data_IF_089471950773
#
_entry.id   IF_089471950773
#
_cell.length_a   1.000
_cell.length_b   1.000
_cell.length_c   1.000
_cell.angle_alpha   90.00
_cell.angle_beta   90.00
_cell.angle_gamma   90.00
#
_symmetry.space_group_name_H-M   'P 1'
#
loop_
_entity.id
_entity.type
_entity.pdbx_description
1 polymer ?
#
# COMPACT_ATOMS: atom_id res chain seq x y z
N UNK A 1 26.76 14.19 -7.75
CA UNK A 1 25.87 12.78 -6.49
C UNK A 1 25.29 13.45 -5.55
N UNK A 2 25.74 14.06 -4.30
CA UNK A 2 25.60 14.47 -3.50
C UNK A 2 23.56 15.30 -3.42
N UNK A 3 23.99 16.26 -4.23
CA UNK A 3 22.71 17.09 -4.50
C UNK A 3 21.56 16.58 -4.99
N UNK A 4 21.78 15.54 -5.81
CA UNK A 4 20.55 14.00 -6.59
C UNK A 4 20.36 13.56 -5.52
N UNK A 5 21.27 12.95 -4.35
CA UNK A 5 20.77 12.12 -3.38
C UNK A 5 19.25 13.12 -2.10
N UNK A 6 19.95 14.22 -2.06
CA UNK A 6 19.15 15.02 -1.26
C UNK A 6 17.60 15.53 -2.14
N UNK A 7 18.02 16.16 -3.19
CA UNK A 7 16.67 16.11 -4.05
C UNK A 7 16.05 15.06 -4.24
N UNK A 8 16.74 13.89 -4.37
CA UNK A 8 15.73 12.53 -4.23
C UNK A 8 15.09 12.11 -2.28
N UNK A 9 15.60 12.77 -1.52
CA UNK A 9 15.39 12.55 -0.47
C UNK A 9 14.26 13.80 -0.43
N UNK A 10 14.24 14.75 -0.48
CA UNK A 10 13.46 15.49 -0.42
C UNK A 10 11.96 15.56 -0.96
N UNK A 11 12.35 15.26 -2.28
CA UNK A 11 10.62 14.46 -3.25
C UNK A 11 10.63 13.36 -2.30
N UNK A 12 10.98 12.63 -1.76
CA UNK A 12 10.33 11.24 -0.64
C UNK A 12 9.58 11.99 -0.02
N UNK A 13 10.37 12.77 1.15
CA UNK A 13 9.44 13.32 2.06
C UNK A 13 8.25 14.41 1.86
N UNK A 14 8.45 14.98 0.61
CA UNK A 14 7.44 16.13 0.06
C UNK A 14 6.16 14.89 -0.18
N UNK A 15 6.67 13.41 -1.09
CA UNK A 15 5.73 12.89 -1.55
C UNK A 15 4.46 12.44 -0.14
N UNK A 16 5.68 11.60 1.05
CA UNK A 16 5.11 10.97 2.08
C UNK A 16 4.12 11.84 3.31
N UNK A 17 4.85 13.48 2.92
CA UNK A 17 3.37 14.32 3.44
C UNK A 17 2.70 15.10 2.84
N UNK A 18 2.65 14.91 1.38
CA UNK A 18 1.29 15.47 0.67
C UNK A 18 0.74 14.30 0.86
N UNK A 19 0.57 12.63 0.92
CA UNK A 19 -0.26 11.75 1.04
C UNK A 19 -0.93 11.93 2.79
N UNK A 20 0.12 11.55 3.84
CA UNK A 20 -0.90 12.03 5.41
C UNK A 20 -1.51 13.51 5.44
N UNK A 21 -1.45 14.64 4.38
CA UNK A 21 -2.16 15.62 4.53
C UNK A 21 -3.44 15.39 3.39
N UNK A 22 -3.60 14.38 2.77
CA UNK A 22 -4.69 13.98 1.84
C UNK A 22 -5.35 12.53 2.56
N UNK A 23 -4.87 11.87 3.42
CA UNK A 23 -5.52 11.07 3.99
C UNK A 23 -5.91 11.97 5.63
N UNK A 24 -5.58 12.54 5.87
CA UNK A 24 -5.99 13.41 6.98
C UNK A 24 -6.96 14.42 7.23
N UNK A 25 -7.10 14.99 6.33
CA UNK A 25 -7.74 16.29 5.87
C UNK A 25 -9.01 15.56 4.68
N UNK A 26 -8.70 14.79 3.85
CA UNK A 26 -10.50 14.07 3.35
C UNK A 26 -10.81 13.55 4.08
N UNK A 27 -11.05 12.97 5.43
CA UNK A 27 -11.88 12.07 5.88
C UNK A 27 -13.08 13.09 6.59
N UNK A 28 -12.38 14.03 7.48
CA UNK A 28 -13.14 14.96 7.61
C UNK A 28 -13.96 16.09 6.90
N UNK A 29 -13.48 16.52 6.10
CA UNK A 29 -13.84 16.72 5.03
C UNK A 29 -15.07 16.14 4.07
N UNK A 30 -14.63 14.92 3.83
CA UNK A 30 -16.15 14.48 3.04
C UNK A 30 -17.07 13.65 4.09
N UNK A 31 -16.77 13.47 5.34
CA UNK A 31 -17.41 13.31 6.63
C UNK A 31 -18.64 14.58 6.39
N UNK A 32 -17.69 15.86 6.59
CA UNK A 32 -18.53 17.02 6.93
C UNK A 32 -19.64 17.28 5.53
N UNK A 33 -19.03 17.10 4.43
CA UNK A 33 -20.24 17.49 3.68
C UNK A 33 -21.28 16.14 2.87
N UNK A 34 -20.76 15.02 2.52
CA UNK A 34 -21.59 13.95 2.84
C UNK A 34 -22.33 12.83 3.44
N UNK A 35 -21.93 13.03 4.91
CA UNK A 35 -22.24 12.36 5.68
C UNK A 35 -21.50 10.96 6.06
N UNK A 36 -21.94 10.46 6.86
CA UNK A 36 -21.49 8.94 7.46
C UNK A 36 -21.58 8.27 5.84
N UNK A 37 -23.13 7.95 5.30
CA UNK A 37 -24.01 7.05 4.96
C UNK A 37 -23.06 7.42 3.71
N UNK A 38 -23.36 8.37 2.37
CA UNK A 38 -22.75 8.52 1.44
C UNK A 38 -21.12 8.11 1.49
N UNK A 39 -20.24 8.92 2.51
CA UNK A 39 -18.84 8.75 2.66
C UNK A 39 -18.43 6.97 2.54
N UNK A 40 -19.33 6.47 3.17
CA UNK A 40 -19.15 4.90 3.37
C UNK A 40 -18.99 4.14 1.86
N UNK A 41 -20.44 4.76 1.42
CA UNK A 41 -20.26 4.18 0.13
C UNK A 41 -19.53 4.32 -1.02
N UNK A 42 -19.22 5.96 -0.82
CA UNK A 42 -17.67 6.43 -1.61
C UNK A 42 -16.61 5.52 -1.15
N UNK A 43 -16.42 4.69 -0.23
CA UNK A 43 -14.91 4.10 0.05
C UNK A 43 -15.33 2.69 -0.28
N UNK A 44 -16.50 2.10 0.25
CA UNK A 44 -16.92 1.35 -1.41
C UNK A 44 -16.46 1.11 -2.49
N UNK A 45 -16.87 2.16 -3.54
CA UNK A 45 -16.59 2.20 -4.53
C UNK A 45 -15.50 2.51 -4.91
N UNK A 46 -14.48 3.26 -4.13
CA UNK A 46 -13.15 3.29 -4.39
C UNK A 46 -12.37 1.84 -3.80
N UNK A 47 -12.66 0.97 -3.29
CA UNK A 47 -12.07 -0.25 -2.83
C UNK A 47 -12.25 -0.60 -4.22
N UNK A 48 -12.81 -1.29 -5.28
CA UNK A 48 -13.64 -2.06 -5.87
C UNK A 48 -12.30 -1.98 -7.12
N UNK A 49 -12.17 -0.44 -7.42
CA UNK A 49 -11.25 -0.39 -8.84
C UNK A 49 -9.84 -0.78 -8.05
N UNK A 50 -9.35 -0.54 -6.69
CA UNK A 50 -8.21 -0.89 -6.36
C UNK A 50 -7.37 -2.12 -6.81
N UNK A 51 -8.09 -3.13 -7.29
CA UNK A 51 -8.11 -4.56 -7.63
C UNK A 51 -7.10 -4.91 -8.45
N UNK A 52 -7.57 -3.81 -9.35
CA UNK A 52 -7.07 -3.78 -10.61
C UNK A 52 -5.52 -3.02 -10.53
N UNK A 53 -4.91 -2.54 -8.97
CA UNK A 53 -3.62 -2.30 -9.70
C UNK A 53 -2.82 -3.90 -8.77
N UNK A 54 -3.47 -4.89 -9.12
CA UNK A 54 -3.29 -6.12 -8.90
C UNK A 54 -2.39 -6.20 -10.65
N UNK A 55 -3.36 -5.98 -11.15
CA UNK A 55 -3.31 -6.32 -13.07
C UNK A 55 -1.90 -6.34 -13.15
N UNK A 56 -1.16 -4.96 -12.79
CA UNK A 56 0.40 -4.46 -12.96
C UNK A 56 1.55 -5.77 -11.96
N UNK A 57 0.57 -6.60 -11.81
CA UNK A 57 1.40 -7.47 -11.01
C UNK A 57 2.89 -7.22 -10.79
N UNK A 58 3.82 -6.80 -10.38
CA UNK A 58 5.32 -6.04 -10.27
C UNK A 58 5.74 -6.24 -11.82
N UNK A 59 5.17 -5.89 -12.61
CA UNK A 59 4.97 -5.48 -14.36
C UNK A 59 5.96 -4.18 -14.08
N UNK A 60 5.28 -3.08 -13.83
CA UNK A 60 5.96 -1.72 -14.09
C UNK A 60 7.62 -1.86 -13.15
N UNK A 61 7.19 -2.70 -12.10
CA UNK A 61 8.50 -2.43 -11.55
C UNK A 61 9.65 -3.54 -12.21
N UNK A 62 9.41 -4.65 -12.39
CA UNK A 62 10.44 -5.34 -13.99
C UNK A 62 10.56 -4.22 -15.00
N UNK A 63 9.67 -3.93 -15.54
CA UNK A 63 10.16 -2.78 -16.80
C UNK A 63 10.53 -1.62 -16.39
N UNK A 64 10.38 -1.16 -14.99
CA UNK A 64 11.15 -0.06 -14.73
C UNK A 64 12.73 -0.35 -14.60
N UNK A 65 12.93 -1.41 -14.26
CA UNK A 65 14.81 -1.78 -13.85
C UNK A 65 15.25 -2.28 -15.10
N UNK A 66 14.57 -3.15 -15.88
CA UNK A 66 14.93 -3.60 -17.36
C UNK A 66 15.05 -1.67 -18.18
N UNK A 67 14.24 -1.01 -17.83
CA UNK A 67 14.34 0.61 -18.41
C UNK A 67 15.69 1.39 -18.17
N UNK A 68 16.01 0.91 -17.01
CA UNK A 68 17.19 1.62 -16.14
C UNK A 68 18.41 1.11 -16.85
N UNK A 69 18.37 -0.43 -16.78
CA UNK A 69 19.68 -1.16 -17.46
C UNK A 69 19.65 -0.74 -19.06
N UNK A 70 18.74 -0.88 -19.68
CA UNK A 70 18.57 -0.95 -20.87
C UNK A 70 19.07 0.90 -21.49
N UNK A 71 18.91 1.99 -20.80
CA UNK A 71 18.85 3.30 -21.02
C UNK A 71 20.62 3.65 -20.36
N UNK A 72 21.03 2.71 -19.29
CA UNK A 72 22.13 2.96 -18.67
C UNK A 72 23.28 2.11 -19.70
N UNK A 73 22.75 1.24 -20.90
CA UNK A 73 24.08 1.02 -22.30
C UNK A 73 23.50 1.68 -23.06
N UNK A 74 22.78 2.41 -22.73
CA UNK A 74 22.57 3.57 -24.30
C UNK A 74 21.98 3.40 -25.07
N UNK A 75 21.04 2.09 -24.90
CA UNK A 75 20.51 1.57 -26.13
C UNK A 75 19.27 2.34 -26.67
N UNK A 76 18.38 3.06 -26.78
CA UNK A 76 17.84 4.40 -27.46
C UNK A 76 16.69 3.90 -28.10
N UNK A 77 17.00 2.94 -28.62
CA UNK A 77 16.05 1.52 -29.81
C UNK A 77 15.03 0.97 -28.89
N UNK A 78 15.65 0.09 -28.22
CA UNK A 78 15.41 -0.75 -26.91
C UNK A 78 14.79 -0.09 -26.00
N UNK A 79 15.30 0.78 -25.26
CA UNK A 79 14.36 1.48 -24.60
C UNK A 79 12.77 2.33 -24.59
N UNK A 80 12.89 2.83 -26.33
CA UNK A 80 11.64 2.87 -26.65
C UNK A 80 10.52 2.21 -26.79
N UNK A 81 11.14 1.15 -27.25
CA UNK A 81 10.52 -0.18 -27.75
C UNK A 81 9.91 -0.83 -26.29
N UNK A 82 10.64 -0.95 -25.43
CA UNK A 82 10.35 -1.30 -23.68
C UNK A 82 9.59 -0.79 -23.55
N UNK A 83 9.55 0.65 -23.19
CA UNK A 83 8.32 1.61 -22.71
C UNK A 83 7.26 1.67 -23.72
N UNK A 84 7.52 1.70 -25.09
CA UNK A 84 5.97 1.74 -25.45
C UNK A 84 5.29 0.22 -25.42
N UNK A 85 5.99 -1.01 -25.28
CA UNK A 85 5.39 -2.04 -25.22
C UNK A 85 4.80 -2.50 -23.12
N UNK A 86 5.59 -2.05 -22.72
CA UNK A 86 4.68 -1.53 -21.30
C UNK A 86 3.46 -0.84 -21.28
N UNK A 87 3.76 0.52 -21.77
CA UNK A 87 2.18 1.40 -21.85
C UNK A 87 1.20 0.47 -22.32
N UNK A 88 1.41 -0.47 -23.71
CA UNK A 88 0.28 -1.33 -24.34
C UNK A 88 0.00 -2.29 -23.21
N UNK A 89 1.14 -2.55 -22.53
CA UNK A 89 0.82 -4.15 -21.81
C UNK A 89 -0.26 -3.84 -20.52
N UNK A 90 0.20 -2.55 -19.95
CA UNK A 90 -0.44 -1.91 -18.82
C UNK A 90 -2.09 -1.81 -19.13
N UNK A 91 -2.32 -1.00 -20.38
CA UNK A 91 -3.30 -0.68 -20.52
C UNK A 91 -4.35 -2.28 -21.14
N UNK A 92 -3.81 -2.79 -21.54
CA UNK A 92 -3.71 -3.96 -22.01
C UNK A 92 -4.62 -5.24 -20.63
N UNK A 93 -3.65 -5.16 -19.82
CA UNK A 93 -4.17 -6.07 -18.69
C UNK A 93 -4.73 -5.60 -18.15
N UNK A 94 -4.79 -3.91 -17.83
CA UNK A 94 -5.72 -3.40 -16.98
C UNK A 94 -7.29 -3.24 -17.43
N UNK A 95 -7.15 -2.77 -18.88
CA UNK A 95 -8.55 -3.40 -19.36
C UNK A 95 -9.11 -4.39 -19.60
N UNK A 96 -8.24 -5.28 -19.91
CA UNK A 96 -8.79 -6.93 -19.73
C UNK A 96 -9.28 -7.29 -17.86
N UNK A 97 -8.93 -6.88 -16.72
CA UNK A 97 -9.19 -6.58 -15.68
C UNK A 97 -10.34 -5.97 -15.38
N UNK A 98 -10.48 -4.60 -15.74
CA UNK A 98 -11.37 -3.94 -15.54
C UNK A 98 -12.80 -4.33 -16.53
N UNK A 99 -12.70 -4.81 -17.72
CA UNK A 99 -14.06 -5.64 -18.49
C UNK A 99 -14.22 -6.58 -17.46
N UNK A 100 -13.18 -8.05 -16.86
CA UNK A 100 -13.82 -8.76 -16.25
C UNK A 100 -14.28 -8.55 -14.76
N UNK A 101 -13.87 -7.47 -14.47
CA UNK A 101 -14.15 -6.94 -12.95
C UNK A 101 -15.83 -6.57 -12.78
N UNK A 102 -16.12 -5.40 -14.20
CA UNK A 102 -17.60 -4.97 -14.60
C UNK A 102 -18.17 -6.10 -14.92
N UNK A 103 -17.89 -6.89 -15.39
CA UNK A 103 -18.90 -8.20 -15.59
C UNK A 103 -19.34 -8.78 -14.43
N UNK A 104 -18.53 -8.88 -13.71
CA UNK A 104 -18.72 -9.76 -11.97
C UNK A 104 -19.55 -8.99 -11.07
N UNK A 105 -19.19 -7.57 -11.21
CA UNK A 105 -20.06 -7.19 -10.66
C UNK A 105 -21.08 -6.63 -10.97
N UNK A 106 -21.58 -6.78 -12.33
CA UNK A 106 -22.87 -7.02 -12.90
C UNK A 106 -23.76 -7.80 -12.95
N UNK A 107 -22.76 -9.35 -12.85
CA UNK A 107 -23.58 -10.24 -12.38
C UNK A 107 -24.09 -10.91 -11.34
N UNK A 108 -23.11 -10.27 -10.35
CA UNK A 108 -23.57 -10.29 -9.12
C UNK A 108 -24.16 -9.16 -8.15
N UNK A 109 -24.84 -8.32 -8.56
CA UNK A 109 -25.56 -7.07 -8.32
C UNK A 109 -25.06 -6.32 -7.36
N UNK A 110 -23.98 -5.54 -7.56
CA UNK A 110 -22.73 -5.09 -6.34
C UNK A 110 -23.67 -3.93 -5.77
N UNK A 111 -24.84 -3.21 -6.22
CA UNK A 111 -25.12 -2.13 -5.38
C UNK A 111 -25.73 -3.10 -4.28
N UNK A 112 -26.51 -4.16 -4.64
CA UNK A 112 -27.30 -4.65 -3.01
C UNK A 112 -26.79 -5.82 -2.29
N UNK A 113 -25.01 -6.43 -2.48
CA UNK A 113 -24.83 -6.60 -1.48
C UNK A 113 -24.13 -6.37 -0.95
N UNK A 114 -23.81 -5.10 -1.22
CA UNK A 114 -22.47 -3.95 -0.78
C UNK A 114 -23.36 -2.93 -0.22
N UNK A 115 -25.12 -3.35 0.09
CA UNK A 115 -25.60 -1.93 0.32
C UNK A 115 -25.71 -0.36 0.14
N UNK A 116 -25.58 -0.47 -1.12
CA UNK A 116 -25.10 0.82 -1.49
C UNK A 116 -26.65 1.56 -2.09
N UNK A 117 -26.56 2.29 -1.09
CA UNK A 117 -28.86 3.03 -1.19
C UNK A 117 -28.76 4.42 -1.06
N UNK A 118 -28.08 5.10 -0.98
CA UNK A 118 -27.98 6.39 -1.24
C UNK A 118 -26.87 7.08 -2.49
N UNK A 119 -25.81 6.53 -3.22
CA UNK A 119 -25.38 6.68 -4.45
C UNK A 119 -26.70 6.27 -5.66
N UNK A 120 -27.04 6.89 -5.82
CA UNK A 120 -28.43 6.03 -7.42
C UNK A 120 -27.07 5.00 -8.16
N UNK A 121 -27.97 4.05 -8.39
CA UNK A 121 -27.31 2.73 -9.24
C UNK A 121 -26.47 3.26 -10.51
N UNK A 122 -26.97 4.35 -10.54
CA UNK A 122 -26.52 4.95 -12.59
C UNK A 122 -25.22 5.43 -12.01
N UNK A 123 -25.44 6.47 -11.10
CA UNK A 123 -23.82 6.92 -10.36
C UNK A 123 -23.02 6.59 -9.31
N UNK A 124 -23.50 4.80 -9.06
CA UNK A 124 -22.35 4.10 -8.96
C UNK A 124 -21.42 3.12 -9.54
N UNK A 125 -22.43 2.92 -10.74
CA UNK A 125 -21.71 2.74 -12.14
C UNK A 125 -20.84 3.64 -12.65
N UNK A 126 -20.85 4.59 -13.06
CA UNK A 126 -20.12 5.95 -13.49
C UNK A 126 -19.33 5.77 -12.74
N UNK A 127 -19.55 5.96 -11.74
CA UNK A 127 -18.16 6.62 -9.91
C UNK A 127 -17.64 5.34 -10.74
N UNK A 128 -17.60 4.00 -10.55
CA UNK A 128 -16.74 2.76 -10.76
C UNK A 128 -15.95 2.81 -12.48
N UNK A 129 -16.80 3.09 -13.10
CA UNK A 129 -16.21 3.61 -14.28
C UNK A 129 -15.07 4.06 -15.01
N UNK A 130 -15.26 5.38 -13.81
CA UNK A 130 -14.33 6.53 -14.00
C UNK A 130 -13.22 6.49 -13.07
N UNK A 131 -13.04 5.96 -12.07
CA UNK A 131 -12.41 4.89 -10.94
C UNK A 131 -11.47 3.75 -11.33
N UNK A 132 -12.33 3.07 -12.45
CA UNK A 132 -11.26 1.71 -13.29
C UNK A 132 -10.39 2.67 -13.84
N UNK A 133 -10.48 3.13 -15.02
CA UNK A 133 -9.97 4.29 -15.40
C UNK A 133 -8.71 5.23 -15.07
N UNK A 134 -9.40 6.11 -13.91
CA UNK A 134 -8.16 6.86 -12.76
C UNK A 134 -7.57 5.79 -12.28
N UNK A 135 -7.43 4.21 -12.49
CA UNK A 135 -6.38 3.21 -11.30
C UNK A 135 -5.54 2.83 -12.55
N UNK A 136 -5.83 2.64 -13.96
CA UNK A 136 -5.02 2.32 -15.05
C UNK A 136 -3.94 3.78 -15.48
N UNK A 137 -4.80 4.64 -15.60
CA UNK A 137 -3.84 5.79 -15.65
C UNK A 137 -2.98 6.04 -14.41
N UNK A 138 -2.97 5.70 -13.25
CA UNK A 138 -2.20 5.80 -12.20
C UNK A 138 -0.89 4.71 -12.66
N UNK A 139 -0.96 3.80 -13.01
CA UNK A 139 -0.45 2.61 -13.34
C UNK A 139 0.50 2.84 -14.17
N UNK A 140 -0.01 3.46 -15.47
CA UNK A 140 0.55 4.39 -16.18
C UNK A 140 1.59 5.31 -16.18
N UNK A 141 1.25 6.29 -15.26
CA UNK A 141 2.06 7.54 -14.69
C UNK A 141 3.39 6.82 -13.88
N UNK A 142 2.80 5.91 -13.21
CA UNK A 142 4.15 5.23 -12.26
C UNK A 142 5.17 4.07 -13.16
N UNK A 143 4.83 3.81 -14.31
CA UNK A 143 5.57 3.38 -15.54
C UNK A 143 6.47 4.85 -16.24
N UNK A 144 6.02 5.48 -16.38
CA UNK A 144 6.28 7.04 -16.83
C UNK A 144 7.59 7.68 -15.88
N UNK A 145 7.17 7.70 -14.44
CA UNK A 145 7.56 8.13 -13.33
C UNK A 145 9.26 7.54 -13.82
N UNK A 146 9.70 6.26 -14.00
CA UNK A 146 10.87 5.80 -14.16
C UNK A 146 11.73 5.81 -15.62
N UNK A 147 11.19 7.03 -16.62
CA UNK A 147 11.71 7.74 -17.61
C UNK A 147 12.97 8.27 -17.10
N UNK A 148 12.82 9.66 -16.53
CA UNK A 148 14.03 10.63 -15.79
C UNK A 148 14.71 9.36 -14.64
N UNK A 149 14.18 8.38 -14.31
CA UNK A 149 15.00 7.76 -12.84
C UNK A 149 15.88 7.09 -14.10
N UNK A 150 15.65 6.56 -15.29
CA UNK A 150 16.69 5.97 -15.86
C UNK A 150 17.82 6.75 -16.59
N UNK A 151 17.31 8.18 -16.51
CA UNK A 151 18.33 9.11 -16.86
C UNK A 151 18.91 9.24 -15.70
N UNK A 152 18.98 9.18 -14.64
CA UNK A 152 19.73 9.75 -13.36
C UNK A 152 18.83 10.63 -12.39
N UNK A 153 17.70 11.31 -13.33
CA UNK A 153 16.83 12.24 -12.40
C UNK A 153 15.74 11.44 -11.30
N UNK A 154 16.26 10.99 -10.25
CA UNK A 154 15.60 10.17 -8.87
C UNK A 154 14.05 10.81 -8.76
N UNK A 155 14.08 12.33 -8.37
CA UNK A 155 13.30 13.51 -8.24
C UNK A 155 12.29 13.81 -9.17
N UNK A 156 12.47 13.96 -9.99
CA UNK A 156 11.45 15.03 -11.07
C UNK A 156 10.01 13.88 -11.58
N UNK A 157 10.06 12.58 -11.86
CA UNK A 157 9.36 11.95 -11.83
C UNK A 157 8.64 11.68 -10.41
N UNK A 158 8.68 11.40 -9.39
CA UNK A 158 8.15 11.67 -7.73
C UNK A 158 7.46 12.95 -7.64
N UNK A 159 8.33 14.12 -7.78
CA UNK A 159 7.44 15.44 -7.85
C UNK A 159 6.45 15.37 -8.39
N UNK A 160 6.23 15.07 -10.09
CA UNK A 160 5.16 14.71 -10.71
C UNK A 160 4.23 14.31 -10.04
N UNK A 161 3.97 13.25 -9.76
CA UNK A 161 3.18 12.04 -9.21
C UNK A 161 2.54 12.91 -8.03
N UNK A 162 3.41 13.70 -7.19
CA UNK A 162 2.91 14.37 -5.64
C UNK A 162 1.96 15.50 -5.70
N UNK A 163 2.56 16.40 -7.13
CA UNK A 163 1.85 17.96 -7.78
C UNK A 163 0.31 16.80 -8.28
N UNK A 164 0.36 15.63 -8.91
CA UNK A 164 -0.83 15.68 -9.65
C UNK A 164 -1.78 14.77 -8.30
N UNK A 165 -1.49 14.54 -7.22
CA UNK A 165 -2.14 13.95 -5.98
C UNK A 165 -2.62 15.35 -5.45
N UNK A 166 -1.87 16.25 -4.89
CA UNK A 166 -2.65 17.82 -4.11
C UNK A 166 -3.12 17.69 -5.07
N UNK A 167 -3.22 18.55 -6.70
CA UNK A 167 -4.16 18.60 -7.54
C UNK A 167 -5.60 18.13 -7.45
N UNK A 168 -5.15 16.46 -7.89
CA UNK A 168 -6.41 16.34 -7.62
C UNK A 168 -7.03 16.44 -6.34
N UNK A 169 -6.59 16.07 -5.13
CA UNK A 169 -7.12 16.44 -3.70
C UNK A 169 -7.86 17.72 -3.68
N UNK A 170 -7.17 19.25 -4.37
CA UNK A 170 -7.77 20.63 -4.49
C UNK A 170 -9.23 20.20 -5.22
N UNK A 171 -8.89 19.69 -6.69
CA UNK A 171 -10.39 20.30 -7.31
C UNK A 171 -11.01 18.90 -6.69
N UNK A 172 -10.63 17.83 -5.81
CA UNK A 172 -12.11 17.35 -4.99
C UNK A 172 -12.59 18.01 -3.71
N UNK A 173 -11.88 18.56 -2.90
CA UNK A 173 -12.40 19.57 -2.10
C UNK A 173 -13.03 20.79 -2.67
N UNK A 174 -13.00 21.38 -4.09
CA UNK A 174 -13.71 22.23 -4.60
C UNK A 174 -15.20 21.64 -5.01
N UNK A 175 -14.89 20.43 -5.65
CA UNK A 175 -16.23 20.25 -5.94
C UNK A 175 -17.27 19.59 -4.83
N UNK A 176 -16.33 18.71 -3.46
CA UNK A 176 -17.63 18.23 -2.39
C UNK A 176 -17.96 19.64 -1.91
N UNK A 177 -17.41 20.73 -1.74
CA UNK A 177 -17.45 22.15 -1.56
C UNK A 177 -18.82 22.46 -1.99
N UNK A 178 -19.12 22.56 -3.80
CA UNK A 178 -20.11 22.65 -4.49
C UNK A 178 -21.50 21.80 -5.02
N UNK A 179 -21.09 20.24 -3.23
CA UNK A 179 -22.48 19.83 -3.58
C UNK A 179 -22.09 18.40 -4.92
N UNK A 180 -21.37 18.26 -4.88
CA UNK A 180 -21.29 17.08 -6.53
C UNK A 180 -21.26 16.21 -5.67
N UNK A 181 -21.70 15.07 -6.64
CA UNK A 181 -22.02 13.60 -5.74
C UNK A 181 -20.71 12.97 -6.52
N UNK A 182 -20.65 12.12 -6.21
CA UNK A 182 -19.35 11.08 -6.44
C UNK A 182 -18.79 10.66 -7.87
N UNK A 183 -19.77 10.45 -8.72
CA UNK A 183 -19.38 10.48 -9.97
C UNK A 183 -18.54 11.53 -11.05
N UNK A 184 -19.38 12.49 -10.47
CA UNK A 184 -18.36 13.96 -10.63
C UNK A 184 -16.90 14.15 -10.23
N UNK A 185 -17.24 13.40 -9.20
CA UNK A 185 -15.98 13.74 -8.46
C UNK A 185 -15.03 12.63 -8.68
N UNK A 186 -15.43 11.68 -9.00
CA UNK A 186 -14.48 9.99 -9.79
C UNK A 186 -13.88 10.57 -11.25
N UNK A 187 -15.05 11.09 -11.61
CA UNK A 187 -14.70 11.73 -13.29
C UNK A 187 -13.35 12.87 -13.24
N UNK A 188 -13.58 13.57 -11.80
CA UNK A 188 -12.21 14.82 -11.98
C UNK A 188 -11.39 13.77 -11.93
N UNK A 189 -11.08 13.19 -10.96
CA UNK A 189 -9.95 12.14 -10.50
C UNK A 189 -9.32 11.79 -11.82
N UNK A 190 -10.38 11.08 -12.45
CA UNK A 190 -9.73 10.51 -13.81
C UNK A 190 -9.17 11.82 -15.04
N UNK A 191 -10.07 12.99 -15.13
CA UNK A 191 -9.82 14.06 -15.65
C UNK A 191 -8.21 14.62 -15.51
N UNK A 192 -8.17 14.78 -13.98
CA UNK A 192 -6.59 15.56 -13.91
C UNK A 192 -5.54 14.21 -13.87
N UNK A 193 -5.88 13.37 -13.30
CA UNK A 193 -5.04 12.20 -13.93
C UNK A 193 -4.25 11.82 -15.32
N UNK A 194 -5.53 12.13 -16.23
CA UNK A 194 -5.17 11.64 -17.77
C UNK A 194 -4.32 12.74 -18.07
N UNK A 195 -5.07 14.20 -17.86
CA UNK A 195 -4.36 15.73 -18.09
C UNK A 195 -3.00 15.30 -17.99
N UNK A 196 -2.31 14.96 -16.47
CA UNK A 196 -1.24 14.78 -15.59
C UNK A 196 -0.35 13.95 -16.57
N UNK A 197 -0.82 12.46 -17.22
CA UNK A 197 -0.35 11.70 -17.39
C UNK A 197 0.23 12.33 -18.97
N UNK A 198 -0.93 12.74 -20.02
CA UNK A 198 -0.39 13.28 -21.24
C UNK A 198 0.31 14.27 -21.19
N UNK A 199 0.29 15.21 -20.00
CA UNK A 199 1.62 16.40 -20.06
C UNK A 199 3.15 15.87 -19.29
N UNK A 200 3.20 14.66 -19.11
CA UNK A 200 4.43 13.96 -18.41
C UNK A 200 4.51 13.08 -20.08
N UNK A 201 3.95 12.68 -20.39
CA UNK A 201 4.52 11.93 -21.64
C UNK A 201 4.87 13.09 -22.43
N UNK A 202 3.99 14.28 -23.18
CA UNK A 202 4.62 15.03 -23.95
C UNK A 202 6.09 15.73 -23.55
N UNK A 203 6.19 16.23 -22.29
CA UNK A 203 6.97 16.78 -21.93
C UNK A 203 8.31 16.05 -21.53
N UNK A 204 8.29 14.36 -21.43
CA UNK A 204 9.18 13.69 -21.75
C UNK A 204 9.57 13.54 -22.99
N UNK A 205 9.14 13.16 -23.72
CA UNK A 205 8.69 13.10 -25.34
C UNK A 205 10.23 14.28 -25.64
N UNK A 206 9.65 15.53 -25.43
CA UNK A 206 10.38 16.61 -25.96
C UNK A 206 11.75 16.39 -25.07
N UNK A 207 12.12 16.31 -23.89
CA UNK A 207 13.00 16.17 -22.94
C UNK A 207 13.79 14.74 -23.70
N UNK A 208 13.41 13.94 -23.61
CA UNK A 208 14.15 12.99 -23.96
C UNK A 208 14.24 12.49 -25.25
N UNK A 209 15.37 12.07 -26.23
CA UNK A 209 15.01 11.96 -27.33
C UNK A 209 14.61 10.48 -27.88
N UNK A 210 15.22 9.45 -27.21
CA UNK A 210 14.60 8.36 -27.15
C UNK A 210 13.10 7.87 -27.47
N UNK A 211 12.46 8.70 -26.12
CA UNK A 211 10.97 9.01 -26.10
C UNK A 211 10.08 9.06 -27.42
N UNK A 212 10.89 9.86 -27.84
CA UNK A 212 10.16 10.12 -29.30
C UNK A 212 10.31 9.10 -30.29
N UNK A 213 10.71 8.11 -30.44
CA UNK A 213 11.07 6.76 -31.03
C UNK A 213 9.72 5.88 -30.52
N UNK A 214 9.34 6.30 -29.07
CA UNK A 214 8.23 5.22 -28.84
C UNK A 214 6.80 4.56 -29.70
N UNK A 215 6.77 3.27 -30.06
CA UNK A 215 5.64 3.76 -30.89
C UNK A 215 5.10 1.86 -29.94
N UNK A 216 3.73 2.26 -30.09
CA UNK A 216 2.72 1.23 -29.54
C UNK A 216 2.37 -0.03 -29.87
N UNK A 217 2.91 -0.78 -29.69
CA UNK A 217 3.04 -2.18 -30.11
C UNK A 217 1.23 -2.99 -29.94
N UNK A 218 0.68 -3.85 -30.87
CA UNK A 218 -0.46 -4.61 -30.30
C UNK A 218 -0.35 -5.67 -29.26
N UNK A 219 -0.39 -5.92 -28.36
CA UNK A 219 -0.24 -6.40 -27.48
C UNK A 219 0.76 -6.99 -27.17
N UNK A 220 2.37 -6.79 -26.20
CA UNK A 220 3.61 -7.52 -26.61
C UNK A 220 3.67 -8.19 -26.01
N UNK A 221 3.04 -9.46 -25.71
CA UNK A 221 3.35 -10.67 -24.89
C UNK A 221 4.56 -11.12 -24.86
N UNK A 222 5.01 -11.65 -26.04
CA UNK A 222 6.22 -12.51 -26.20
C UNK A 222 7.41 -11.55 -25.23
N UNK A 223 7.40 -9.90 -25.48
CA UNK A 223 8.62 -9.00 -24.81
C UNK A 223 8.36 -9.31 -23.42
N UNK A 224 7.27 -9.16 -22.53
CA UNK A 224 6.78 -8.68 -21.69
C UNK A 224 7.18 -10.37 -20.67
N UNK A 225 6.23 -11.50 -21.69
CA UNK A 225 6.47 -12.75 -20.74
C UNK A 225 7.72 -13.39 -20.12
N UNK A 226 8.90 -12.89 -20.16
CA UNK A 226 10.22 -12.91 -19.09
C UNK A 226 10.19 -12.23 -18.31
N UNK A 227 9.65 -11.05 -18.35
CA UNK A 227 9.33 -10.05 -17.22
C UNK A 227 8.40 -10.92 -16.00
N UNK A 228 7.24 -11.50 -16.26
CA UNK A 228 6.63 -12.08 -15.17
C UNK A 228 7.17 -12.67 -13.97
N UNK A 229 8.33 -13.74 -14.27
CA UNK A 229 9.10 -14.33 -13.47
C UNK A 229 9.98 -13.84 -12.25
N UNK A 230 9.94 -12.89 -12.56
CA UNK A 230 10.83 -12.00 -11.48
C UNK A 230 10.21 -11.15 -10.55
N UNK A 231 8.88 -10.99 -11.04
CA UNK A 231 7.85 -10.06 -10.92
C UNK A 231 6.73 -10.89 -9.26
N UNK A 232 7.08 -12.34 -9.83
CA UNK A 232 6.02 -13.26 -9.21
C UNK A 232 6.02 -13.30 -7.66
N UNK A 233 7.29 -12.90 -6.84
CA UNK A 233 7.58 -12.69 -5.37
C UNK A 233 7.06 -11.27 -5.10
N UNK A 234 7.42 -10.55 -6.43
CA UNK A 234 6.74 -9.18 -5.01
C UNK A 234 5.01 -8.95 -5.27
N UNK A 235 4.71 -9.85 -6.82
CA UNK A 235 3.20 -9.94 -6.86
C UNK A 235 2.44 -10.87 -5.28
N UNK A 236 3.27 -11.55 -4.39
CA UNK A 236 2.59 -12.16 -3.43
C UNK A 236 2.71 -11.01 -2.65
N UNK A 237 3.61 -10.50 -2.25
CA UNK A 237 3.12 -9.28 -1.15
C UNK A 237 2.40 -8.18 -1.44
N UNK A 238 1.98 -8.22 -3.05
CA UNK A 238 0.97 -6.92 -3.12
C UNK A 238 -0.19 -7.19 -3.22
N UNK A 239 -0.39 -9.05 -3.56
CA UNK A 239 -1.69 -9.27 -3.69
C UNK A 239 -2.00 -9.56 -1.53
N UNK A 240 -1.49 -10.37 -0.93
CA UNK A 240 -1.57 -10.10 0.73
C UNK A 240 -2.06 -8.70 1.17
N UNK A 241 -1.73 -7.60 0.63
CA UNK A 241 -1.30 -6.56 0.92
C UNK A 241 -3.10 -6.17 0.41
N UNK A 242 -3.26 -6.66 -0.82
CA UNK A 242 -4.52 -5.97 -1.31
C UNK A 242 -5.74 -6.51 -0.81
N UNK A 243 -5.46 -7.88 -0.55
CA UNK A 243 -6.36 -8.91 0.08
C UNK A 243 -7.26 -8.43 1.59
N UNK A 244 -5.73 -8.17 2.43
CA UNK A 244 -6.05 -7.49 3.66
C UNK A 244 -6.68 -6.28 3.39
N UNK A 245 -5.80 -5.00 2.78
CA UNK A 245 -6.98 -4.02 3.43
C UNK A 245 -7.70 -3.59 2.25
N UNK A 246 -7.78 -4.12 0.81
CA UNK A 246 -9.30 -3.60 0.59
C UNK A 246 -10.54 -5.09 0.82
N UNK A 247 -10.13 -6.20 0.81
CA UNK A 247 -11.01 -7.32 1.15
C UNK A 247 -11.64 -6.98 2.85
N UNK A 248 -10.76 -6.16 3.43
CA UNK A 248 -11.68 -6.14 4.96
C UNK A 248 -12.71 -4.85 4.79
N UNK A 249 -12.43 -3.93 4.23
CA UNK A 249 -13.75 -3.30 3.91
C UNK A 249 -14.83 -3.59 2.98
N UNK A 250 -14.29 -4.27 1.74
CA UNK A 250 -15.50 -4.56 0.87
C UNK A 250 -15.98 -5.91 2.04
N UNK A 251 -15.60 -7.07 3.11
CA UNK A 251 -16.17 -8.26 4.12
C UNK A 251 -17.22 -7.01 4.98
N UNK A 252 -16.77 -5.81 5.14
CA UNK A 252 -17.43 -5.18 6.45
C UNK A 252 -18.73 -4.36 5.78
N UNK A 253 -18.44 -3.80 4.04
CA UNK A 253 -19.28 -3.58 3.15
C UNK A 253 -20.94 -4.21 3.04
N UNK A 254 -20.16 -5.82 2.98
CA UNK A 254 -20.81 -6.88 2.91
C UNK A 254 -21.67 -7.43 4.03
N UNK A 255 -21.03 -7.45 4.77
CA UNK A 255 -21.89 -8.08 5.88
C UNK A 255 -22.98 -7.08 7.01
N UNK A 256 -22.34 -5.89 6.66
CA UNK A 256 -22.60 -4.64 7.88
C UNK A 256 -23.09 -3.74 7.33
N UNK A 257 -22.80 -2.27 7.29
CA UNK A 257 -23.14 -1.19 6.62
C UNK A 257 -21.64 -0.12 6.05
N UNK A 258 -22.20 1.11 5.41
CA UNK A 258 -21.60 1.35 4.84
C UNK A 258 -20.91 2.48 6.03
N UNK A 259 -21.55 2.99 7.12
CA UNK A 259 -21.17 3.61 7.86
C UNK A 259 -20.18 3.44 9.00
N UNK A 260 -20.56 2.09 8.92
CA UNK A 260 -19.00 0.81 9.62
C UNK A 260 -17.70 0.82 8.86
N UNK A 261 -17.91 0.81 7.75
CA UNK A 261 -16.61 1.28 7.12
C UNK A 261 -16.18 2.38 7.38
N UNK A 262 -17.08 3.36 7.62
CA UNK A 262 -15.95 4.77 8.08
C UNK A 262 -15.55 4.48 9.28
N UNK A 263 -16.48 4.33 9.96
CA UNK A 263 -15.68 3.77 11.58
C UNK A 263 -14.78 2.87 11.35
N UNK A 264 -14.58 1.51 10.56
CA UNK A 264 -13.22 0.56 10.10
C UNK A 264 -11.80 1.50 9.79
N UNK A 265 -12.16 1.72 8.76
CA UNK A 265 -11.18 2.65 7.68
C UNK A 265 -10.49 4.12 8.75
N UNK A 266 -11.35 4.92 9.49
CA UNK A 266 -10.73 5.67 10.53
C UNK A 266 -9.84 5.22 11.50
N UNK A 267 -10.35 4.00 12.39
CA UNK A 267 -9.82 3.45 13.50
C UNK A 267 -8.66 3.12 12.74
N UNK A 268 -8.57 2.16 12.09
CA UNK A 268 -7.09 1.61 10.99
C UNK A 268 -6.29 2.72 11.02
N UNK A 269 -6.84 3.89 10.09
CA UNK A 269 -5.68 4.66 9.75
C UNK A 269 -4.79 5.31 10.99
N UNK A 270 -5.49 4.99 12.06
CA UNK A 270 -4.81 5.57 13.36
C UNK A 270 -3.63 5.05 13.86
N UNK A 271 -4.39 3.01 13.78
CA UNK A 271 -3.23 1.82 14.25
C UNK A 271 -2.37 1.55 13.04
N UNK A 272 -2.64 2.02 12.25
CA UNK A 272 -1.45 1.62 11.27
C UNK A 272 -0.63 3.12 11.50
N UNK A 273 -0.61 3.89 12.29
CA UNK A 273 0.09 5.18 12.39
C UNK A 273 1.58 4.12 12.81
N UNK A 274 1.06 3.55 13.92
CA UNK A 274 2.35 2.61 14.47
C UNK A 274 3.18 1.40 13.72
N UNK A 275 2.26 1.28 12.51
CA UNK A 275 3.10 0.37 11.32
C UNK A 275 4.10 1.13 11.02
N UNK A 276 3.69 2.46 10.40
CA UNK A 276 4.55 3.20 9.54
C UNK A 276 5.83 3.57 10.24
N UNK A 277 5.89 3.79 12.23
CA UNK A 277 7.17 3.64 12.59
C UNK A 277 8.00 2.60 12.91
N UNK A 278 7.33 1.27 12.44
CA UNK A 278 8.07 0.19 12.21
C UNK A 278 8.84 0.14 11.31
N UNK A 279 8.38 0.49 9.41
CA UNK A 279 8.66 0.46 8.72
C UNK A 279 9.43 1.77 8.61
N UNK A 280 10.06 2.70 9.05
CA UNK A 280 11.23 3.57 9.53
C UNK A 280 12.02 2.65 10.07
N UNK A 281 11.96 2.19 11.07
CA UNK A 281 13.10 1.50 11.81
C UNK A 281 13.36 0.59 10.94
N UNK A 282 12.38 -0.44 9.94
CA UNK A 282 12.80 -1.44 9.40
C UNK A 282 13.45 -1.20 8.00
N UNK A 283 13.35 -0.25 7.60
CA UNK A 283 14.13 0.28 6.53
C UNK A 283 15.62 1.09 6.76
N UNK A 284 16.03 1.24 7.88
CA UNK A 284 17.33 1.33 8.65
C UNK A 284 18.02 0.33 8.75
N UNK A 285 17.46 -0.43 9.18
CA UNK A 285 18.13 -1.78 9.50
C UNK A 285 18.25 -2.65 8.25
N UNK A 286 17.65 -2.99 7.47
CA UNK A 286 18.09 -3.26 6.25
C UNK A 286 18.95 -3.50 6.09
N UNK A 287 19.71 -2.49 5.30
CA UNK A 287 21.03 -2.25 4.85
C UNK A 287 22.03 -2.98 5.81
N UNK A 288 22.39 -2.52 7.22
CA UNK A 288 23.53 -3.11 7.94
C UNK A 288 23.28 -4.75 8.26
N UNK A 289 21.95 -5.20 8.09
CA UNK A 289 21.56 -6.70 8.15
C UNK A 289 21.92 -7.33 6.53
N UNK A 290 22.05 -6.66 5.58
CA UNK A 290 22.17 -7.40 4.29
C UNK A 290 23.99 -7.19 4.76
N UNK A 291 24.77 -6.37 4.92
CA UNK A 291 25.84 -6.17 5.10
C UNK A 291 26.58 -7.79 5.81
N UNK A 292 25.99 -7.46 7.33
CA UNK A 292 26.51 -8.49 8.66
C UNK A 292 26.09 -10.03 7.53
N UNK A 293 24.75 -9.99 6.72
CA UNK A 293 24.56 -11.90 6.10
C UNK A 293 25.44 -11.81 5.20
N UNK A 294 26.09 -10.83 4.37
CA UNK A 294 26.52 -10.90 3.06
C UNK A 294 27.99 -11.06 3.38
N UNK A 295 28.61 -10.77 4.45
CA UNK A 295 29.88 -10.81 5.19
C UNK A 295 30.17 -12.13 6.08
N UNK A 296 28.93 -13.14 6.05
CA UNK A 296 29.02 -13.87 7.06
C UNK A 296 29.24 -14.02 8.66
N UNK A 297 28.88 -12.76 8.61
CA UNK A 297 29.04 -12.17 10.32
C UNK A 297 27.55 -12.52 11.15
N UNK A 298 27.46 -13.42 11.21
CA UNK A 298 26.15 -13.94 12.51
C UNK A 298 26.52 -13.43 13.38
N UNK A 299 27.03 -13.41 14.55
CA UNK A 299 27.00 -12.68 15.82
C UNK A 299 26.40 -11.50 15.59
N UNK A 300 26.96 -10.03 14.87
CA UNK A 300 26.52 -9.04 14.58
C UNK A 300 25.24 -8.89 13.73
N UNK A 301 24.77 -9.98 12.82
CA UNK A 301 24.07 -10.17 12.20
C UNK A 301 22.53 -10.82 13.16
N UNK A 302 22.85 -11.41 14.02
CA UNK A 302 21.82 -11.72 15.44
C UNK A 302 21.46 -10.87 16.46
N UNK A 303 22.86 -10.13 16.75
CA UNK A 303 22.46 -8.65 17.72
C UNK A 303 21.64 -7.59 16.77
N UNK A 304 22.38 -7.26 15.88
CA UNK A 304 21.51 -6.55 14.86
C UNK A 304 19.48 -6.95 15.13
N UNK A 305 18.95 -8.15 14.55
CA UNK A 305 18.23 -8.90 14.53
C UNK A 305 17.35 -8.93 16.00
N UNK A 306 18.00 -8.99 16.98
CA UNK A 306 17.15 -9.00 18.55
C UNK A 306 17.34 -7.66 18.73
N UNK A 307 17.88 -6.62 18.51
CA UNK A 307 17.71 -5.33 18.92
C UNK A 307 16.95 -4.68 18.36
N UNK A 308 16.78 -4.75 16.96
CA UNK A 308 15.06 -4.41 15.76
C UNK A 308 14.29 -4.95 16.15
N UNK A 309 14.20 -5.85 16.65
CA UNK A 309 12.50 -6.82 17.19
C UNK A 309 12.52 -6.02 18.64
N UNK A 310 13.46 -6.04 19.45
CA UNK A 310 13.33 -5.19 20.83
C UNK A 310 12.86 -3.64 21.14
N UNK A 311 13.32 -2.96 20.06
CA UNK A 311 12.99 -1.39 19.98
C UNK A 311 11.35 -1.67 19.31
N UNK A 312 11.18 -2.69 18.28
CA UNK A 312 10.12 -2.67 17.42
C UNK A 312 8.97 -3.22 18.23
N UNK A 313 9.11 -4.00 18.93
CA UNK A 313 8.17 -4.12 20.07
C UNK A 313 7.77 -3.55 21.20
N UNK A 314 8.76 -2.71 21.83
CA UNK A 314 8.22 -1.56 22.87
C UNK A 314 7.76 -0.04 22.59
N UNK A 315 8.50 0.11 21.25
CA UNK A 315 7.59 1.08 20.86
C UNK A 315 6.77 1.01 20.05
N UNK A 316 5.96 -0.05 19.73
CA UNK A 316 4.51 -0.43 19.22
C UNK A 316 3.68 -1.05 20.70
N UNK A 317 4.27 -1.44 21.52
CA UNK A 317 3.83 -0.96 23.21
C UNK A 317 2.88 0.16 23.57
N UNK A 318 4.16 1.08 23.51
CA UNK A 318 4.22 2.13 24.03
C UNK A 318 3.36 3.30 22.79
N UNK A 319 3.54 3.06 21.73
CA UNK A 319 2.11 3.74 20.83
C UNK A 319 0.79 3.17 20.85
N UNK A 320 0.76 1.57 21.15
CA UNK A 320 -0.27 0.94 21.38
C UNK A 320 -0.94 1.62 22.61
N UNK A 321 -0.43 2.23 23.85
CA UNK A 321 -0.69 2.33 25.12
C UNK A 321 -1.39 4.16 25.07
N UNK A 322 -0.09 4.69 24.03
CA UNK A 322 -0.61 6.43 23.81
C UNK A 322 -1.98 6.52 23.02
N UNK A 323 -2.04 5.62 22.47
CA UNK A 323 -3.35 5.50 21.18
C UNK A 323 -4.38 5.24 21.62
N UNK A 324 -4.14 3.95 23.11
CA UNK A 324 -5.52 3.68 23.34
C UNK A 324 -6.22 4.74 24.82
N UNK A 325 -5.46 5.77 25.11
CA UNK A 325 -5.45 6.45 26.06
C UNK A 325 -5.71 7.65 25.57
N UNK A 326 -5.28 8.06 24.32
CA UNK A 326 -5.38 9.22 23.12
C UNK A 326 -6.04 9.31 22.29
N UNK A 327 -6.63 8.29 21.76
CA UNK A 327 -7.29 7.68 20.53
C UNK A 327 -8.85 8.64 20.29
N UNK A 328 -9.06 7.98 21.29
CA UNK A 328 -10.44 9.28 21.28
C UNK A 328 -10.81 10.58 21.17
N UNK A 329 -9.95 11.11 22.07
CA UNK A 329 -9.50 12.79 21.66
C UNK A 329 -9.29 12.96 20.37
N UNK A 330 -8.93 12.18 19.62
CA UNK A 330 -7.87 12.42 18.74
C UNK A 330 -9.08 12.14 17.42
N UNK A 331 -9.96 10.87 17.50
CA UNK A 331 -11.02 10.82 16.49
C UNK A 331 -11.90 11.81 16.96
N UNK A 332 -12.40 12.49 17.51
CA UNK A 332 -13.01 12.97 17.82
C UNK A 332 -12.84 14.58 17.87
N UNK A 333 -11.86 15.18 17.75
CA UNK A 333 -11.42 16.27 16.94
C UNK A 333 -10.62 16.15 15.45
N UNK A 334 -10.61 15.14 14.74
CA UNK A 334 -10.07 14.87 13.73
C UNK A 334 -11.33 14.59 13.03
N UNK A 335 -11.96 14.05 13.22
CA UNK A 335 -13.90 13.30 13.18
C UNK A 335 -14.52 14.75 12.80
N UNK A 336 -14.61 15.45 14.34
CA UNK A 336 -15.37 16.57 14.44
C UNK A 336 -16.50 15.99 15.32
N UNK A 337 -15.88 14.72 15.98
CA UNK A 337 -16.83 14.02 16.61
C UNK A 337 -18.15 12.99 15.64
N UNK A 338 -17.33 13.08 14.47
CA UNK A 338 -18.53 11.93 13.67
C UNK A 338 -18.44 10.16 14.05
N UNK A 339 -16.88 10.19 14.32
CA UNK A 339 -16.48 9.29 14.71
C UNK A 339 -16.09 8.83 15.98
N UNK A 340 -16.60 7.46 16.85
CA UNK A 340 -16.14 7.40 18.27
C UNK A 340 -15.55 6.30 18.38
N UNK A 341 -14.17 5.95 19.24
CA UNK A 341 -13.73 4.56 19.57
C UNK A 341 -15.04 3.65 19.94
N UNK A 342 -15.07 2.55 18.77
CA UNK A 342 -16.08 1.50 19.50
C UNK A 342 -14.93 0.16 19.97
N UNK A 343 -15.20 0.32 22.05
CA UNK A 343 -14.52 -0.74 22.29
C UNK A 343 -15.10 -2.20 22.20
N UNK A 344 -14.82 -3.51 22.07
CA UNK A 344 -13.06 -3.58 21.76
C UNK A 344 -12.43 -3.65 20.73
N UNK A 345 -13.39 -2.92 19.34
CA UNK A 345 -12.59 -3.09 18.04
C UNK A 345 -11.52 -2.36 18.34
N UNK A 346 -11.72 -0.67 18.96
CA UNK A 346 -10.07 -0.03 18.75
C UNK A 346 -8.78 -1.04 19.19
N UNK A 347 -9.13 -1.30 20.26
CA UNK A 347 -7.93 -2.02 21.29
C UNK A 347 -7.53 -3.16 20.93
N UNK A 348 -8.25 -4.09 19.31
CA UNK A 348 -7.91 -5.35 18.86
C UNK A 348 -6.96 -4.76 17.96
N UNK A 349 -7.78 -3.53 17.21
CA UNK A 349 -6.91 -3.24 15.86
C UNK A 349 -5.62 -2.45 16.32
N UNK A 350 -5.64 -1.95 17.43
CA UNK A 350 -3.85 -1.69 18.25
C UNK A 350 -3.17 -2.74 18.40
N UNK A 351 -3.66 -3.99 18.57
CA UNK A 351 -2.92 -5.51 19.31
C UNK A 351 -2.50 -5.65 17.83
N UNK A 352 -3.28 -5.62 17.02
CA UNK A 352 -2.54 -6.17 15.80
C UNK A 352 -0.97 -5.98 15.20
N UNK A 353 -0.91 -4.94 15.63
CA UNK A 353 0.42 -4.00 15.17
C UNK A 353 1.43 -4.77 15.86
N UNK A 354 1.12 -5.56 17.34
CA UNK A 354 2.27 -6.04 17.84
C UNK A 354 2.97 -6.96 17.45
N UNK A 355 2.25 -8.33 17.07
CA UNK A 355 2.61 -9.79 15.94
C UNK A 355 2.75 -9.05 14.46
N UNK A 356 2.22 -7.75 14.09
CA UNK A 356 3.11 -7.06 12.92
C UNK A 356 4.21 -6.53 13.07
N UNK A 357 4.63 -5.68 14.38
CA UNK A 357 5.92 -5.27 14.33
C UNK A 357 6.88 -6.26 14.53
N UNK A 358 6.76 -7.31 15.45
CA UNK A 358 7.64 -8.55 15.28
C UNK A 358 7.73 -9.47 14.18
N UNK A 359 6.54 -9.46 13.52
CA UNK A 359 7.30 -10.84 12.14
C UNK A 359 7.97 -9.77 10.82
N UNK A 360 7.14 -8.45 11.13
CA UNK A 360 8.30 -7.30 9.88
C UNK A 360 9.65 -7.43 10.18
N UNK A 361 9.85 -7.22 11.50
CA UNK A 361 11.03 -6.78 11.60
C UNK A 361 12.19 -8.02 11.25
N UNK A 362 11.48 -9.26 11.74
CA UNK A 362 12.06 -10.63 11.61
C UNK A 362 11.94 -10.81 10.26
N UNK A 363 11.08 -11.14 9.10
CA UNK A 363 10.62 -10.83 7.66
C UNK A 363 11.88 -10.33 6.94
N UNK A 364 12.79 -8.86 7.75
CA UNK A 364 13.79 -8.45 7.22
C UNK A 364 15.12 -9.26 7.27
N UNK A 365 15.00 -9.75 7.89
CA UNK A 365 16.25 -11.50 7.23
C UNK A 365 16.43 -12.11 6.53
N UNK A 366 15.11 -12.62 5.93
CA UNK A 366 14.62 -13.18 4.77
C UNK A 366 14.82 -12.40 3.74
N UNK A 367 14.34 -11.29 3.89
CA UNK A 367 14.27 -10.21 2.26
C UNK A 367 16.21 -10.08 2.17
N UNK A 368 16.75 -9.84 3.37
CA UNK A 368 18.32 -8.88 3.05
C UNK A 368 18.73 -10.45 2.31
N UNK A 369 18.73 -11.52 2.37
CA UNK A 369 19.27 -12.59 1.60
C UNK A 369 18.46 -12.87 0.47
N UNK A 370 17.20 -12.08 0.11
CA UNK A 370 16.61 -12.83 -1.29
C UNK A 370 16.14 -14.11 -0.97
N UNK A 371 15.70 -14.36 0.19
CA UNK A 371 14.40 -15.80 0.13
C UNK A 371 13.45 -15.38 0.98
N UNK A 372 13.02 -14.33 0.12
CA UNK A 372 11.02 -13.62 0.42
C UNK A 372 10.27 -14.65 0.13
N UNK A 373 10.49 -15.09 -1.08
CA UNK A 373 9.33 -16.14 -1.97
C UNK A 373 8.21 -16.75 -0.84
N UNK A 374 8.79 -16.97 0.15
CA UNK A 374 8.06 -18.40 1.20
C UNK A 374 7.55 -17.25 2.18
N UNK A 375 8.22 -15.95 2.73
CA UNK A 375 7.37 -15.37 3.32
C UNK A 375 6.25 -14.37 2.32
N UNK A 376 6.18 -14.56 1.28
CA UNK A 376 5.51 -14.11 0.44
C UNK A 376 4.29 -14.64 0.54
N UNK A 377 4.35 -16.17 -0.35
CA UNK A 377 3.25 -17.23 0.55
C UNK A 377 2.52 -17.53 1.34
N UNK A 378 3.21 -17.37 2.04
CA UNK A 378 3.09 -17.30 3.31
C UNK A 378 1.76 -16.36 3.98
N UNK A 379 2.31 -15.01 4.02
CA UNK A 379 1.61 -13.89 4.02
C UNK A 379 0.04 -14.21 2.81
N UNK A 380 0.32 -14.35 1.59
CA UNK A 380 -1.15 -14.72 1.12
C UNK A 380 -1.90 -15.34 1.76
N UNK A 381 -1.56 -16.66 1.78
CA UNK A 381 -2.45 -17.70 3.06
C UNK A 381 -2.68 -17.06 4.38
N UNK A 382 -1.91 -16.27 5.12
CA UNK A 382 -2.70 -15.58 6.25
C UNK A 382 -3.51 -14.54 5.72
N UNK A 383 -3.15 -13.88 4.87
CA UNK A 383 -4.41 -12.93 4.79
C UNK A 383 -6.22 -13.65 4.28
N UNK A 384 -5.73 -14.49 3.40
CA UNK A 384 -7.18 -15.19 3.19
C UNK A 384 -7.65 -15.62 4.21
N UNK A 385 -6.60 -16.43 4.74
CA UNK A 385 -7.28 -17.09 6.11
C UNK A 385 -7.83 -15.85 7.18
N UNK A 386 -7.11 -14.93 7.38
CA UNK A 386 -7.61 -13.65 8.09
C UNK A 386 -9.32 -13.30 7.72
N UNK A 387 -9.18 -13.06 6.23
CA UNK A 387 -10.65 -12.81 6.11
C UNK A 387 -11.61 -14.03 6.46
N UNK A 388 -11.28 -15.13 6.18
CA UNK A 388 -12.30 -16.57 6.11
C UNK A 388 -12.23 -16.68 7.65
N UNK A 389 -11.10 -16.24 8.77
CA UNK A 389 -11.87 -16.22 9.75
C UNK A 389 -12.71 -15.06 10.37
N UNK A 390 -12.70 -13.98 9.46
CA UNK A 390 -13.69 -12.58 9.61
C UNK A 390 -14.82 -13.09 9.39
N UNK A 391 -15.03 -13.47 8.10
CA UNK A 391 -15.82 -14.41 7.50
C UNK A 391 -17.56 -15.12 8.43
N UNK A 392 -16.62 -15.72 8.93
CA UNK A 392 -17.34 -16.08 10.34
C UNK A 392 -17.46 -16.00 11.42
N UNK A 393 -16.54 -15.05 11.90
CA UNK A 393 -16.35 -13.82 13.28
C UNK A 393 -17.38 -12.49 13.17
N UNK A 394 -17.20 -12.00 11.90
CA UNK A 394 -18.31 -10.51 11.94
C UNK A 394 -19.89 -10.96 12.40
N UNK A 395 -20.73 -11.76 12.08
CA UNK A 395 -21.98 -12.10 12.38
C UNK A 395 -22.28 -11.78 13.90
N UNK A 396 -21.40 -12.85 14.71
CA UNK A 396 -21.46 -13.30 15.79
C UNK A 396 -20.54 -11.94 16.74
N UNK A 397 -19.38 -11.04 16.07
CA UNK A 397 -18.52 -10.16 16.86
C UNK A 397 -18.79 -8.87 16.02
N UNK A 398 -19.41 -8.45 15.13
CA UNK A 398 -19.43 -7.32 14.58
C UNK A 398 -17.98 -6.79 13.89
N UNK A 399 -17.20 -5.43 14.22
CA UNK A 399 -16.08 -5.33 13.72
C UNK A 399 -15.42 -5.67 14.24
N UNK A 400 -15.14 -6.03 15.56
CA UNK A 400 -13.90 -7.05 16.27
C UNK A 400 -13.55 -8.33 16.03
N UNK A 401 -14.95 -8.85 15.48
CA UNK A 401 -14.81 -9.99 14.28
C UNK A 401 -13.50 -9.94 13.18
N UNK A 402 -13.79 -8.55 12.37
CA UNK A 402 -12.55 -8.74 11.19
C UNK A 402 -11.16 -8.03 12.72
N UNK A 403 -11.37 -7.58 13.43
CA UNK A 403 -9.95 -7.49 14.12
C UNK A 403 -9.37 -8.44 14.43
N UNK A 404 -10.37 -9.76 15.05
CA UNK A 404 -9.71 -11.08 15.55
C UNK A 404 -8.92 -11.09 14.69
N UNK A 405 -9.86 -11.92 13.39
CA UNK A 405 -9.43 -12.09 12.36
C UNK A 405 -8.04 -11.81 11.43
N UNK A 406 -8.00 -10.81 11.70
CA UNK A 406 -6.94 -9.69 11.10
C UNK A 406 -5.43 -9.99 12.50
N UNK A 407 -5.82 -10.14 13.63
CA UNK A 407 -4.60 -10.61 14.62
C UNK A 407 -4.53 -12.48 14.68
N UNK A 408 -5.17 -13.00 13.99
CA UNK A 408 -4.85 -14.81 13.78
C UNK A 408 -4.03 -14.46 12.81
N UNK A 409 -4.36 -14.00 11.80
CA UNK A 409 -3.38 -13.65 10.62
C UNK A 409 -1.81 -13.45 10.94
N UNK A 410 -2.24 -11.86 11.98
CA UNK A 410 -1.06 -11.66 11.88
C UNK A 410 0.42 -12.18 13.13
N UNK A 411 -0.41 -13.17 13.72
CA UNK A 411 0.25 -14.48 14.42
C UNK A 411 0.65 -15.65 13.75
N UNK A 412 -0.25 -15.77 13.27
CA UNK A 412 0.56 -16.96 12.18
C UNK A 412 1.38 -16.45 11.55
N UNK A 413 1.74 -15.17 11.08
CA UNK A 413 2.86 -14.97 10.25
C UNK A 413 3.87 -14.37 10.80
N UNK A 414 3.68 -14.51 12.30
CA UNK A 414 4.65 -14.45 13.05
C UNK A 414 5.56 -15.77 13.73
N UNK A 415 4.46 -16.68 13.56
CA UNK A 415 5.24 -17.59 14.18
C UNK A 415 5.76 -18.45 12.91
N UNK A 416 5.14 -18.20 11.39
CA UNK A 416 6.08 -18.66 9.98
C UNK A 416 7.44 -17.93 9.90
N UNK A 417 7.05 -16.59 9.85
CA UNK A 417 8.20 -15.51 9.65
C UNK A 417 9.24 -15.86 10.57
N UNK A 418 9.05 -16.06 12.08
CA UNK A 418 9.95 -16.25 13.20
C UNK A 418 10.71 -17.91 13.00
N UNK A 419 10.44 -19.22 12.47
CA UNK A 419 10.69 -19.79 12.21
C UNK A 419 11.78 -19.83 10.68
N UNK A 420 11.53 -19.09 10.50
CA UNK A 420 12.36 -18.71 8.88
C UNK A 420 13.58 -17.73 8.70
N UNK A 421 13.56 -16.91 10.12
CA UNK A 421 13.96 -16.19 10.46
C UNK A 421 15.61 -16.92 11.26
N UNK A 422 15.14 -17.46 11.80
CA UNK A 422 16.00 -18.80 13.05
C UNK A 422 16.89 -19.54 12.02
N UNK A 423 16.21 -20.17 11.18
CA UNK A 423 16.73 -21.01 10.28
C UNK A 423 17.98 -20.21 9.16
N UNK A 424 17.87 -19.15 8.98
CA UNK A 424 18.68 -18.26 8.44
C UNK A 424 19.66 -17.80 9.45
N UNK A 425 19.82 -17.48 10.74
CA UNK A 425 20.22 -16.71 11.72
C UNK A 425 20.49 -18.22 12.43
N UNK A 426 21.56 -19.52 12.19
CA UNK A 426 21.52 -20.78 12.15
C UNK A 426 21.59 -20.99 14.42
N UNK A 427 22.55 -19.91 14.50
CA UNK A 427 23.18 -19.89 15.77
C UNK A 427 22.07 -19.21 16.55
N UNK A 428 20.84 -19.12 16.16
CA UNK A 428 19.84 -18.25 17.01
C UNK A 428 18.66 -19.34 17.47
N UNK A 429 17.88 -19.20 19.06
CA UNK A 429 17.13 -20.05 19.10
C UNK A 429 15.61 -19.09 19.80
N UNK A 430 14.70 -19.37 19.40
CA UNK A 430 13.94 -18.56 20.46
C UNK A 430 13.52 -18.33 21.72
N UNK A 431 14.62 -19.29 22.77
CA UNK A 431 14.75 -19.41 23.75
C UNK A 431 15.96 -18.68 24.22
N UNK A 432 16.73 -17.49 23.52
CA UNK A 432 17.42 -16.57 23.42
C UNK A 432 17.10 -15.75 23.17
N UNK A 433 16.45 -15.81 22.22
CA UNK A 433 15.57 -14.08 21.49
C UNK A 433 14.35 -13.56 22.14
N UNK A 434 13.48 -14.54 23.22
CA UNK A 434 12.50 -13.92 23.41
C UNK A 434 13.12 -13.63 25.20
N UNK A 435 14.20 -13.74 25.57
CA UNK A 435 14.83 -12.86 27.01
C UNK A 435 15.68 -11.60 26.50
N UNK A 436 16.27 -11.67 25.42
CA UNK A 436 16.57 -10.37 24.31
C UNK A 436 15.73 -9.42 24.12
N UNK A 437 14.76 -9.81 23.81
CA UNK A 437 13.65 -9.49 23.93
C UNK A 437 12.99 -8.32 24.84
N UNK A 438 12.96 -8.65 26.00
CA UNK A 438 11.82 -8.63 27.30
C UNK A 438 13.61 -7.96 28.02
N UNK A 439 14.24 -8.47 28.62
CA UNK A 439 15.08 -8.58 29.35
C UNK A 439 16.43 -7.27 29.44
N UNK A 440 16.54 -7.73 28.19
CA UNK A 440 18.64 -7.08 27.64
C UNK A 440 18.14 -6.08 27.23
N UNK A 441 18.38 -4.67 28.57
CA UNK A 441 18.42 -3.36 28.19
C UNK A 441 19.67 -2.89 28.03
N UNK A 442 20.85 -3.68 28.54
CA UNK A 442 21.89 -3.65 28.92
C UNK A 442 22.63 -2.29 27.88
N UNK A 443 22.83 -2.39 26.66
CA UNK A 443 22.90 -1.45 25.72
C UNK A 443 22.60 -0.02 25.56
N UNK A 444 21.37 0.49 26.14
CA UNK A 444 21.09 1.39 26.57
C UNK A 444 21.94 2.16 27.47
N UNK A 445 22.77 1.81 27.69
CA UNK A 445 23.72 2.06 29.17
C UNK A 445 24.58 3.61 28.62
N UNK A 446 25.36 2.99 27.10
CA UNK A 446 26.44 3.94 27.05
C UNK A 446 25.70 5.06 26.23
N UNK A 447 23.97 5.35 25.72
CA UNK A 447 23.42 6.32 25.54
C UNK A 447 22.75 7.39 26.55
N UNK A 448 22.89 7.36 27.83
CA UNK A 448 22.60 7.93 28.79
C UNK A 448 23.86 8.92 29.20
N UNK A 449 25.34 8.55 28.95
CA UNK A 449 26.28 10.03 28.37
C UNK A 449 26.05 10.54 27.21
#
# INVERSE_FOLDING_TARGET
MFRRVLHSIAASVLGQAGQILIQLISVPLLIQYWGLTYYGEWLLLFTIPSYLSLSDAGLASALSNELLIVVSKKDESKAARLLGNGITAILGFGGLGAVLLALGLKLTGFTTWLKINYISESDAWQTLLFLMMYVVLALQQELLSTVPRAEGDNASGRIWITVTRLLEFAVVIVLVRTGSQAAAVAMAYSVVRGSSWAGMFLWYRHRYPWVRQVKTSFFPLAEIRPLFSPSLAFFGFALANSIVLQGSTLLIGAFMTPVQVVVYTTLRTLSNFIRQIINVLTSAIWPELTRALVAYDYATAILLHRRVCQIALWSSLLFLIALEITGGSILSVWTKGAVKPEQPVFTLLLLTSLPYSLWNTSATTAISVNRHQSIALAFVVSSLGSLLAATWLIPSYGLAGMAIGLLLGDGFMLFRVFQNSLSILSEERIGKLVPALVTDFAWLNPLRK
#
